data_IF_558924390887
#
_entry.id   IF_558924390887
#
_cell.length_a   1.000
_cell.length_b   1.000
_cell.length_c   1.000
_cell.angle_alpha   90.00
_cell.angle_beta   90.00
_cell.angle_gamma   90.00
#
_symmetry.space_group_name_H-M   'P 1'
#
loop_
_entity.id
_entity.type
_entity.pdbx_description
1 polymer ?
#
# COMPACT_ATOMS: atom_id res chain seq x y z
N UNK A 1 3.70 1.14 19.67
CA UNK A 1 2.49 0.23 19.91
C UNK A 1 2.18 0.42 18.38
N UNK A 2 1.67 -0.65 17.81
CA UNK A 2 1.22 -0.89 16.27
C UNK A 2 -0.08 -0.22 16.64
N UNK A 3 -0.84 0.45 15.41
CA UNK A 3 -2.05 0.93 15.09
C UNK A 3 -3.06 0.24 14.84
N UNK A 4 -4.60 0.68 15.44
CA UNK A 4 -5.49 -0.43 14.91
C UNK A 4 -6.29 -0.01 14.26
N UNK A 5 -6.64 -0.90 13.22
CA UNK A 5 -7.27 -0.61 11.99
C UNK A 5 -8.82 -1.74 12.13
N UNK A 6 -9.87 -0.99 11.76
CA UNK A 6 -11.10 -1.54 11.66
C UNK A 6 -11.35 -2.53 9.53
N UNK A 7 -11.70 -3.50 10.39
CA UNK A 7 -12.45 -4.28 8.89
C UNK A 7 -14.26 -4.21 9.02
N UNK A 8 -14.42 -3.10 8.23
CA UNK A 8 -15.74 -2.58 7.69
C UNK A 8 -16.75 -3.90 7.58
N UNK A 9 -16.07 -5.00 7.22
CA UNK A 9 -16.92 -6.08 6.68
C UNK A 9 -17.02 -7.00 7.84
N UNK A 10 -15.87 -7.75 8.51
CA UNK A 10 -16.15 -8.34 9.63
C UNK A 10 -16.65 -8.03 10.99
N UNK A 11 -16.07 -6.23 11.19
CA UNK A 11 -15.98 -5.61 12.23
C UNK A 11 -14.77 -6.10 13.28
N UNK A 12 -14.12 -6.47 12.66
CA UNK A 12 -12.78 -7.01 13.45
C UNK A 12 -11.68 -6.11 13.47
N UNK A 13 -11.30 -5.59 14.48
CA UNK A 13 -9.95 -4.98 14.88
C UNK A 13 -8.95 -5.73 14.35
N UNK A 14 -7.90 -5.06 13.97
CA UNK A 14 -6.75 -5.75 13.25
C UNK A 14 -5.60 -4.35 13.86
N UNK A 15 -4.41 -5.52 15.12
CA UNK A 15 -3.22 -4.53 15.37
C UNK A 15 -2.52 -4.51 14.47
N UNK A 16 -2.13 -3.30 14.15
CA UNK A 16 -0.67 -3.65 13.40
C UNK A 16 0.78 -3.29 13.99
N UNK A 17 1.51 -4.17 14.20
CA UNK A 17 2.78 -4.87 14.91
C UNK A 17 3.25 -3.60 14.16
N UNK A 18 4.47 -3.33 15.31
CA UNK A 18 5.38 -2.34 15.60
C UNK A 18 6.55 -2.60 14.36
N UNK A 19 7.26 -1.76 13.34
CA UNK A 19 8.23 -2.06 12.43
C UNK A 19 9.16 -2.74 13.00
N UNK A 20 9.68 -3.74 12.12
CA UNK A 20 11.26 -4.69 12.63
C UNK A 20 11.97 -3.95 11.32
N UNK A 21 13.12 -3.97 11.61
CA UNK A 21 14.23 -3.73 10.55
C UNK A 21 14.71 -5.09 10.28
N UNK A 22 13.68 -5.61 9.13
CA UNK A 22 13.73 -6.85 8.45
C UNK A 22 13.28 -6.87 7.32
N UNK A 23 13.89 -6.81 6.07
CA UNK A 23 13.33 -7.25 4.87
C UNK A 23 13.14 -8.63 4.02
N UNK A 24 11.63 -8.43 3.64
CA UNK A 24 10.67 -9.62 3.01
C UNK A 24 11.86 -9.42 1.50
N UNK A 25 12.40 -10.66 1.26
CA UNK A 25 12.98 -10.58 -0.21
C UNK A 25 11.47 -10.11 -1.02
N UNK A 26 11.62 -9.47 -2.07
CA UNK A 26 9.98 -9.59 -2.97
C UNK A 26 10.94 -10.14 -4.29
N UNK A 27 10.42 -11.62 -4.49
CA UNK A 27 11.06 -12.85 -5.15
C UNK A 27 10.45 -12.74 -6.67
N UNK A 28 9.58 -11.74 -6.58
CA UNK A 28 8.84 -11.60 -8.09
C UNK A 28 7.84 -11.74 -8.40
N UNK A 29 6.81 -12.08 -9.59
CA UNK A 29 5.52 -12.07 -9.88
C UNK A 29 4.95 -10.48 -9.47
N UNK A 30 3.98 -10.24 -9.49
CA UNK A 30 3.13 -8.99 -9.53
C UNK A 30 1.98 -9.05 -8.24
N UNK A 31 1.69 -8.53 -7.49
CA UNK A 31 1.33 -8.14 -6.15
C UNK A 31 -0.08 -7.35 -6.58
N UNK A 32 -1.60 -7.80 -6.78
CA UNK A 32 -2.82 -6.69 -7.33
C UNK A 32 -3.62 -6.48 -6.49
N UNK A 33 -3.80 -5.59 -5.67
CA UNK A 33 -5.25 -5.01 -4.87
C UNK A 33 -5.70 -4.12 -6.09
N UNK A 34 -7.17 -4.81 -4.96
CA UNK A 34 -8.38 -3.60 -5.77
C UNK A 34 -8.90 -2.89 -4.59
N UNK A 35 -9.02 -1.41 -4.36
CA UNK A 35 -10.73 -0.87 -3.39
C UNK A 35 -11.24 0.00 -4.16
N UNK A 36 -12.42 0.50 -3.29
CA UNK A 36 -13.43 1.17 -3.12
C UNK A 36 -12.79 2.75 -3.33
N UNK A 37 -13.91 3.74 -3.27
CA UNK A 37 -13.43 5.09 -3.39
C UNK A 37 -13.30 5.62 -2.23
N UNK A 38 -12.87 4.95 -1.27
CA UNK A 38 -12.93 5.14 0.43
C UNK A 38 -11.16 4.68 0.44
N UNK A 39 -10.90 3.88 -0.30
CA UNK A 39 -9.74 3.08 0.13
C UNK A 39 -9.76 1.66 0.61
N UNK A 40 -10.75 1.03 0.69
CA UNK A 40 -11.38 -0.04 1.21
C UNK A 40 -11.06 -1.24 0.61
N UNK A 41 -9.77 -2.13 1.19
CA UNK A 41 -9.67 -2.95 0.05
C UNK A 41 -10.71 -4.25 -0.19
N UNK A 42 -11.06 -4.44 -1.68
CA UNK A 42 -12.22 -5.26 -2.26
C UNK A 42 -11.23 -6.35 -3.06
N UNK A 43 -10.29 -6.65 -2.92
CA UNK A 43 -9.40 -7.39 -3.72
C UNK A 43 -7.90 -7.65 -3.50
N UNK A 44 -7.66 -8.88 -2.87
CA UNK A 44 -6.01 -9.01 -3.28
C UNK A 44 -6.00 -10.52 -3.49
N UNK A 45 -5.08 -9.91 -4.52
CA UNK A 45 -4.15 -11.59 -4.90
C UNK A 45 -3.63 -12.48 -4.37
N UNK A 46 -3.22 -13.58 -4.67
CA UNK A 46 -2.78 -14.50 -3.60
C UNK A 46 -1.14 -14.53 -3.18
N UNK A 47 -0.57 -13.78 -4.36
CA UNK A 47 0.80 -12.66 -4.19
C UNK A 47 0.61 -11.92 -3.09
N UNK A 48 -0.03 -11.04 -3.26
CA UNK A 48 -0.35 -10.03 -1.87
C UNK A 48 -0.44 -10.64 -0.66
N UNK A 49 -1.63 -11.40 -0.40
CA UNK A 49 -1.95 -12.12 0.92
C UNK A 49 -0.37 -13.05 1.51
N UNK A 50 0.72 -13.73 0.04
CA UNK A 50 1.33 -14.73 0.39
C UNK A 50 2.52 -13.44 1.39
N UNK A 51 3.01 -12.35 0.43
CA UNK A 51 3.79 -11.50 0.62
C UNK A 51 3.56 -10.89 2.27
N UNK A 52 2.24 -10.04 2.67
CA UNK A 52 2.04 -9.42 3.79
C UNK A 52 1.82 -10.34 4.96
N UNK A 53 1.29 -11.58 4.49
CA UNK A 53 1.22 -12.59 5.92
C UNK A 53 -0.56 -12.06 6.24
N UNK A 54 -1.02 -11.11 5.72
CA UNK A 54 -2.29 -11.66 5.82
C UNK A 54 -3.55 -11.87 5.49
N UNK A 55 -4.74 -12.45 5.90
CA UNK A 55 -5.56 -13.84 5.09
C UNK A 55 -6.58 -12.76 4.15
N UNK A 56 -7.16 -13.59 3.53
CA UNK A 56 -8.17 -12.86 2.92
C UNK A 56 -9.37 -12.54 3.22
N UNK A 57 -9.49 -12.83 4.46
CA UNK A 57 -10.63 -12.61 5.50
C UNK A 57 -9.99 -11.21 6.24
N UNK A 58 -8.78 -10.84 6.86
CA UNK A 58 -8.10 -9.68 7.19
C UNK A 58 -8.18 -8.48 6.37
N UNK A 59 -7.91 -9.24 5.08
CA UNK A 59 -8.03 -7.98 4.15
C UNK A 59 -8.88 -7.44 3.56
N UNK A 60 -9.72 -8.16 2.79
CA UNK A 60 -11.04 -7.11 2.44
C UNK A 60 -12.10 -6.78 3.34
N UNK A 61 -12.36 -5.41 3.04
CA UNK A 61 -13.02 -4.60 4.44
C UNK A 61 -12.12 -3.76 5.05
N UNK A 62 -10.39 -4.21 4.92
CA UNK A 62 -9.68 -3.22 5.62
C UNK A 62 -9.30 -2.26 4.74
N UNK A 63 -8.52 -1.29 5.57
CA UNK A 63 -7.99 0.01 4.53
C UNK A 63 -7.12 -0.19 4.41
N UNK A 64 -6.77 0.39 3.06
CA UNK A 64 -5.51 -0.15 2.76
C UNK A 64 -3.98 0.81 3.32
N UNK A 65 -4.27 0.95 4.54
CA UNK A 65 -3.39 1.44 4.97
C UNK A 65 -2.83 0.17 6.18
N UNK A 66 -3.51 -1.20 5.83
CA UNK A 66 -2.71 -1.76 7.08
C UNK A 66 -1.79 -2.84 6.53
N UNK A 67 -1.07 -2.10 5.41
CA UNK A 67 0.38 -2.54 5.09
C UNK A 67 1.15 -0.89 4.88
N UNK A 68 0.45 0.16 5.39
CA UNK A 68 1.58 1.23 5.36
C UNK A 68 2.60 0.96 6.33
N UNK A 69 4.11 1.48 5.87
CA UNK A 69 5.22 1.47 6.75
C UNK A 69 5.32 3.06 7.14
N UNK A 70 5.90 3.23 8.07
CA UNK A 70 5.80 4.65 9.33
C UNK A 70 7.04 5.41 8.37
N UNK A 71 8.09 4.94 7.90
CA UNK A 71 8.92 5.44 6.96
C UNK A 71 8.34 5.82 5.95
N UNK A 72 7.37 5.81 5.37
CA UNK A 72 6.76 6.44 4.04
C UNK A 72 5.84 7.58 4.70
N UNK A 73 6.84 8.88 3.99
CA UNK A 73 5.94 10.15 4.35
C UNK A 73 4.28 10.59 4.00
N UNK A 74 3.55 11.24 4.87
CA UNK A 74 2.28 11.62 4.38
C UNK A 74 2.18 12.46 3.01
N UNK A 75 3.35 12.95 2.72
CA UNK A 75 3.36 13.99 1.51
C UNK A 75 3.17 12.97 0.49
N UNK A 76 3.51 12.02 0.34
CA UNK A 76 3.88 10.75 -0.90
C UNK A 76 2.63 10.24 -0.99
N UNK A 77 1.88 9.99 -0.03
CA UNK A 77 0.75 9.28 -0.35
C UNK A 77 -0.25 11.00 -0.34
N UNK A 78 0.03 11.94 0.24
CA UNK A 78 -0.92 12.84 -0.55
C UNK A 78 -1.24 13.02 -2.11
N UNK A 79 -0.11 12.99 -2.52
CA UNK A 79 0.34 13.10 -3.88
C UNK A 79 -0.33 12.04 -4.79
N UNK A 80 0.12 10.95 -4.28
CA UNK A 80 -0.39 9.56 -4.78
C UNK A 80 -2.26 9.90 -4.89
N UNK A 81 -2.25 9.92 -3.76
CA UNK A 81 -4.16 10.01 -3.91
C UNK A 81 -4.56 11.42 -4.46
N UNK A 82 -4.26 12.41 -4.35
CA UNK A 82 -4.75 13.24 -5.49
C UNK A 82 -4.73 12.98 -7.23
N UNK A 83 -2.79 12.62 -7.61
CA UNK A 83 -3.39 12.14 -8.63
C UNK A 83 -4.47 11.36 -9.21
N UNK A 84 -4.84 9.81 -8.50
CA UNK A 84 -6.00 9.10 -8.66
C UNK A 84 -6.84 9.68 -8.71
N UNK A 85 -7.60 10.22 -7.98
CA UNK A 85 -8.69 10.99 -7.20
C UNK A 85 -8.97 11.81 -8.48
N UNK A 86 -8.21 12.63 -9.06
CA UNK A 86 -8.42 13.24 -10.10
C UNK A 86 -8.65 12.68 -11.81
N UNK A 87 -8.30 11.78 -11.69
CA UNK A 87 -8.20 10.52 -12.65
C UNK A 87 -6.91 10.10 -13.44
N UNK A 88 -6.62 10.06 -12.77
CA UNK A 88 -4.92 10.06 -13.80
C UNK A 88 -4.62 8.82 -13.04
N UNK A 89 -3.60 8.27 -13.61
CA UNK A 89 -2.12 7.34 -13.41
C UNK A 89 -0.98 7.61 -12.61
N UNK A 90 -0.79 6.89 -11.28
CA UNK A 90 0.64 6.88 -10.75
C UNK A 90 1.32 5.94 -10.67
N UNK A 91 2.87 6.40 -10.69
CA UNK A 91 4.04 5.58 -10.32
C UNK A 91 4.45 5.94 -9.51
N UNK A 92 5.34 5.33 -8.28
CA UNK A 92 6.41 5.45 -7.85
C UNK A 92 6.39 3.75 -7.15
N UNK A 93 7.79 4.68 -5.92
CA UNK A 93 8.26 3.48 -5.05
C UNK A 93 7.93 3.75 -3.64
N UNK A 94 7.57 2.10 -3.08
CA UNK A 94 7.16 2.28 -1.87
C UNK A 94 7.39 1.06 -0.88
N UNK A 95 7.90 1.37 0.03
CA UNK A 95 8.12 0.45 0.91
C UNK A 95 6.97 0.18 2.08
N UNK A 96 6.69 -1.01 2.58
CA UNK A 96 5.43 -1.21 3.25
C UNK A 96 5.75 -2.05 4.40
N UNK A 97 4.30 -2.75 5.16
CA UNK A 97 4.79 -4.09 5.86
C UNK A 97 4.36 -4.95 6.01
N UNK A 98 4.91 -6.17 6.66
CA UNK A 98 4.19 -7.41 6.42
C UNK A 98 2.77 -7.39 7.94
N UNK A 99 2.09 -8.00 7.80
CA UNK A 99 1.29 -8.63 9.22
C UNK A 99 2.55 -9.17 10.68
N UNK A 100 3.73 -9.10 10.61
CA UNK A 100 4.69 -9.06 11.54
C UNK A 100 5.76 -8.01 11.84
N UNK A 101 5.64 -7.28 11.15
CA UNK A 101 6.32 -5.45 11.20
C UNK A 101 6.92 -5.54 10.21
N UNK A 102 8.01 -6.84 9.44
CA UNK A 102 8.84 -7.15 8.19
C UNK A 102 8.64 -6.08 7.02
N UNK A 103 9.32 -5.38 6.69
CA UNK A 103 9.12 -3.78 5.32
C UNK A 103 9.39 -5.37 4.07
N UNK A 104 9.10 -4.82 3.21
CA UNK A 104 9.23 -5.07 1.87
C UNK A 104 8.76 -3.82 0.97
N UNK A 105 10.17 -4.00 -0.58
CA UNK A 105 10.16 -2.76 -1.45
C UNK A 105 8.97 -3.13 -2.20
N UNK A 106 8.71 -2.26 -3.06
CA UNK A 106 8.33 -2.04 -4.66
C UNK A 106 8.04 -1.20 -5.26
N UNK A 107 8.02 -1.39 -7.06
CA UNK A 107 7.75 -0.21 -7.66
C UNK A 107 6.00 -0.61 -7.72
N UNK A 108 5.89 -0.01 -7.76
CA UNK A 108 3.95 0.70 -7.75
C UNK A 108 3.25 1.45 -8.90
N UNK A 109 2.29 0.80 -9.50
CA UNK A 109 1.21 1.83 -10.20
C UNK A 109 -0.44 1.47 -9.62
N UNK A 110 -0.68 2.55 -9.92
CA UNK A 110 -2.19 2.39 -9.52
C UNK A 110 -2.84 3.68 -10.21
N UNK A 111 -4.09 3.19 -10.48
CA UNK A 111 -4.96 3.97 -11.58
C UNK A 111 -6.45 3.79 -11.31
N UNK A 112 -7.29 4.75 -11.08
CA UNK A 112 -8.70 4.73 -11.21
C UNK A 112 -9.38 3.48 -11.97
N UNK A 113 -10.50 3.21 -11.22
CA UNK A 113 -11.08 2.21 -11.91
C UNK A 113 -12.33 3.15 -12.76
N UNK A 114 -12.96 2.85 -13.75
CA UNK A 114 -14.29 4.10 -14.25
C UNK A 114 -15.83 2.42 -14.26
N UNK A 115 -16.64 3.50 -14.20
CA UNK A 115 -17.82 2.69 -14.82
C UNK A 115 -18.13 3.37 -16.24
N UNK A 116 -19.27 2.77 -16.45
CA UNK A 116 -20.11 3.28 -17.82
C UNK A 116 -19.91 4.84 -17.46
N UNK A 117 -20.42 5.39 -17.21
CA UNK A 117 -20.63 6.61 -17.26
C UNK A 117 -19.54 7.81 -17.00
N UNK A 118 -18.50 6.46 -16.79
CA UNK A 118 -16.97 7.26 -16.88
C UNK A 118 -16.92 7.96 -14.90
N UNK A 119 -17.49 7.73 -14.27
CA UNK A 119 -17.21 7.72 -13.03
C UNK A 119 -16.07 6.92 -12.33
N UNK A 120 -15.90 7.76 -11.32
CA UNK A 120 -14.86 6.52 -10.73
C UNK A 120 -15.45 5.91 -9.55
N UNK A 121 -15.64 4.43 -9.23
CA UNK A 121 -15.66 3.25 -8.23
C UNK A 121 -14.65 2.50 -8.24
N UNK A 122 -13.38 3.10 -8.21
CA UNK A 122 -12.53 2.28 -6.70
C UNK A 122 -11.10 2.62 -7.72
N UNK A 123 -9.87 1.75 -6.78
CA UNK A 123 -8.72 2.24 -7.54
C UNK A 123 -8.11 0.27 -8.01
N UNK A 124 -7.54 0.29 -8.96
CA UNK A 124 -6.32 -0.99 -8.68
C UNK A 124 -4.90 -0.70 -8.88
N UNK A 125 -4.01 -1.28 -8.01
CA UNK A 125 -2.71 -1.37 -7.73
C UNK A 125 -2.09 -2.67 -8.29
N UNK A 126 -1.08 -2.43 -9.33
CA UNK A 126 0.15 -3.10 -9.25
C UNK A 126 1.21 -2.76 -8.75
N UNK A 127 2.30 -4.24 -8.36
CA UNK A 127 3.89 -4.21 -7.72
C UNK A 127 4.51 -5.00 -7.88
N UNK A 128 5.45 -4.36 -8.02
CA UNK A 128 6.36 -5.50 -8.99
C UNK A 128 8.04 -5.85 -8.70
N UNK A 129 8.81 -6.08 -8.32
CA UNK A 129 10.59 -5.72 -8.48
C UNK A 129 10.82 -4.31 -8.38
N UNK A 130 11.15 -3.62 -7.67
CA UNK A 130 11.94 -2.07 -8.41
C UNK A 130 13.37 -2.14 -8.72
N UNK A 131 13.48 -1.16 -9.40
CA UNK A 131 14.84 -1.42 -9.62
C UNK A 131 15.83 -0.69 -8.43
N UNK A 132 16.90 -0.95 -7.98
CA UNK A 132 17.75 -1.06 -6.74
C UNK A 132 18.22 -0.11 -6.59
N UNK A 133 18.94 0.94 -7.59
CA UNK A 133 18.82 2.17 -7.63
C UNK A 133 18.06 3.38 -7.37
N UNK A 134 16.85 3.19 -8.19
CA UNK A 134 15.74 3.72 -8.31
C UNK A 134 15.09 3.62 -6.73
N UNK A 135 14.87 2.48 -6.12
CA UNK A 135 14.40 2.26 -4.87
C UNK A 135 15.39 3.27 -4.21
N UNK A 136 16.09 2.64 -3.79
CA UNK A 136 17.11 3.63 -2.91
C UNK A 136 17.06 5.11 -2.82
N UNK A 137 17.30 5.53 -3.97
CA UNK A 137 17.47 7.17 -4.09
C UNK A 137 15.58 7.24 -4.17
N UNK A 138 14.55 6.90 -3.89
CA UNK A 138 13.25 7.26 -3.31
C UNK A 138 13.40 7.19 -2.01
N UNK A 139 13.91 6.24 -1.35
CA UNK A 139 14.42 5.74 0.16
C UNK A 139 14.86 7.17 0.63
N UNK A 140 15.83 7.62 0.36
CA UNK A 140 16.48 8.32 0.72
C UNK A 140 15.59 10.03 0.79
N UNK A 141 14.64 10.15 -0.19
CA UNK A 141 13.99 10.98 -0.72
C UNK A 141 13.23 11.66 0.59
N UNK A 142 12.33 10.02 0.72
CA UNK A 142 11.16 9.69 1.66
C UNK A 142 11.59 10.03 3.52
N UNK A 143 12.73 9.42 3.08
CA UNK A 143 13.49 10.40 4.73
C UNK A 143 13.78 11.69 5.14
N UNK A 144 14.46 12.06 3.46
CA UNK A 144 14.14 13.52 4.03
C UNK A 144 12.78 14.35 4.38
N UNK A 145 11.96 13.89 3.46
CA UNK A 145 10.52 14.50 3.85
C UNK A 145 10.23 14.36 4.73
N UNK A 146 10.17 13.22 5.70
CA UNK A 146 10.03 12.82 6.80
C UNK A 146 10.30 13.92 7.80
N UNK A 147 11.68 14.13 7.44
CA UNK A 147 12.45 14.83 8.69
C UNK A 147 11.90 16.11 8.43
N UNK A 148 11.56 16.83 7.44
CA UNK A 148 10.65 17.89 7.36
C UNK A 148 9.22 18.31 7.72
N UNK A 149 8.54 16.88 7.59
CA UNK A 149 7.52 16.95 8.18
C UNK A 149 7.38 16.37 9.85
N UNK A 150 8.14 16.25 10.34
CA UNK A 150 8.30 16.90 12.05
C UNK A 150 9.12 17.73 12.03
#
# INVERSE_FOLDING_TARGET
>A
MGKTIKNIITGNSITKPDPVDIEVPFDGGVMITETDTAGIITYANRKFRSMTGYSKEELIGSPHSINRHPDMPEAAFKGLWETVKSGNYWEGFVKNMTSEGKYYLVEVWIKPKFDDNGEIIGYIAGRKIPDPSSMQNALELYKTMIQDEN
#
